data_IF_812484886458
#
_entry.id   IF_812484886458
#
_cell.length_a   1.000
_cell.length_b   1.000
_cell.length_c   1.000
_cell.angle_alpha   90.00
_cell.angle_beta   90.00
_cell.angle_gamma   90.00
#
_symmetry.space_group_name_H-M   'P 1'
#
loop_
_entity.id
_entity.type
_entity.pdbx_description
1 polymer ?
#
# COMPACT_ATOMS: atom_id res chain seq x y z
N UNK A 1 20.69 7.22 7.59
CA UNK A 1 22.23 8.20 8.17
C UNK A 1 22.17 8.32 9.39
N UNK A 2 23.44 9.14 10.20
CA UNK A 2 23.71 9.81 10.88
C UNK A 2 23.96 10.83 11.06
N UNK A 3 22.87 11.96 11.67
CA UNK A 3 23.06 14.06 11.31
C UNK A 3 22.49 14.14 12.64
N UNK A 4 23.39 15.46 12.77
CA UNK A 4 22.50 16.33 13.97
C UNK A 4 21.33 16.72 14.08
N UNK A 5 20.37 16.50 14.80
CA UNK A 5 19.08 17.01 14.88
C UNK A 5 18.68 18.53 14.11
N UNK A 6 19.68 19.46 14.20
CA UNK A 6 19.87 20.78 13.75
C UNK A 6 20.07 21.00 12.23
N UNK A 7 20.49 19.95 11.95
CA UNK A 7 20.79 20.46 10.65
C UNK A 7 20.32 19.77 9.21
N UNK A 8 19.81 20.71 8.25
CA UNK A 8 18.94 20.37 7.34
C UNK A 8 18.43 18.76 6.83
N UNK A 9 17.65 18.34 6.71
CA UNK A 9 17.52 16.55 6.24
C UNK A 9 18.32 15.79 5.47
N UNK A 10 18.85 16.42 4.08
CA UNK A 10 19.56 16.20 3.24
C UNK A 10 20.83 17.08 2.73
N UNK A 11 21.11 18.12 3.93
CA UNK A 11 22.84 18.41 4.19
C UNK A 11 23.84 17.65 4.87
N UNK A 12 24.95 18.41 5.67
CA UNK A 12 25.79 17.37 5.82
C UNK A 12 25.40 16.06 7.04
N UNK A 13 26.00 15.72 6.79
CA UNK A 13 25.48 14.58 7.99
C UNK A 13 26.93 13.65 8.28
N UNK A 14 27.25 12.99 9.47
CA UNK A 14 28.15 12.63 9.96
C UNK A 14 28.86 11.08 9.16
N UNK A 15 27.41 10.30 8.82
CA UNK A 15 27.98 9.12 8.27
C UNK A 15 27.00 8.17 7.56
N UNK A 16 26.88 7.88 6.89
CA UNK A 16 26.00 7.15 5.80
C UNK A 16 26.16 5.73 6.25
N UNK A 17 24.90 4.99 7.00
CA UNK A 17 24.93 4.02 7.71
C UNK A 17 24.48 2.63 6.88
N UNK A 18 23.78 2.49 5.53
CA UNK A 18 22.88 1.94 4.69
C UNK A 18 21.88 3.11 3.96
N UNK A 19 21.28 1.91 3.58
CA UNK A 19 20.17 2.38 2.63
C UNK A 19 18.98 1.46 2.70
N UNK A 20 17.82 2.20 2.47
CA UNK A 20 16.77 1.67 2.49
C UNK A 20 15.18 2.19 1.43
N UNK A 21 15.20 1.17 0.76
CA UNK A 21 14.31 1.36 -0.55
C UNK A 21 12.79 0.79 -0.38
N UNK A 22 12.19 1.73 -0.28
CA UNK A 22 10.30 1.29 0.01
C UNK A 22 9.56 0.19 -0.41
N UNK A 23 10.07 0.42 -1.99
CA UNK A 23 9.23 0.24 -2.96
C UNK A 23 10.01 -1.41 -2.78
N UNK A 24 8.91 -2.75 -2.89
CA UNK A 24 9.17 -3.79 -3.05
C UNK A 24 9.28 -4.18 -4.45
N UNK A 25 10.06 -4.82 -4.37
CA UNK A 25 10.86 -5.55 -6.04
C UNK A 25 9.84 -6.58 -6.33
N UNK A 26 10.11 -7.53 -7.19
CA UNK A 26 9.56 -8.36 -8.44
C UNK A 26 9.10 -9.62 -6.92
N UNK A 27 10.28 -10.27 -6.22
CA UNK A 27 9.96 -10.91 -5.23
C UNK A 27 9.28 -10.14 -3.92
N UNK A 28 8.49 -9.16 -3.94
CA UNK A 28 7.80 -8.68 -3.00
C UNK A 28 8.28 -8.15 -1.61
N UNK A 29 9.78 -8.39 -1.60
CA UNK A 29 11.06 -8.23 -0.83
C UNK A 29 11.18 -6.78 -0.60
N UNK A 30 11.03 -5.98 0.47
CA UNK A 30 11.64 -4.72 0.74
C UNK A 30 12.87 -4.42 0.56
N UNK A 31 13.98 -3.74 0.36
CA UNK A 31 15.49 -3.78 -0.10
C UNK A 31 15.68 -2.83 0.79
N UNK A 32 16.60 -3.50 2.10
CA UNK A 32 17.53 -2.70 3.07
C UNK A 32 18.81 -3.30 3.27
N UNK A 33 20.31 -1.99 3.22
CA UNK A 33 21.37 -2.48 3.28
C UNK A 33 21.38 -1.60 4.91
N UNK A 34 22.15 -2.27 5.39
CA UNK A 34 23.00 -1.67 7.02
C UNK A 34 23.91 -2.06 7.45
N UNK A 35 25.10 -1.18 8.02
CA UNK A 35 25.95 -1.60 8.24
C UNK A 35 25.50 -1.44 9.95
N UNK A 36 25.83 -3.39 10.19
CA UNK A 36 25.63 -3.35 11.37
C UNK A 36 26.48 -2.81 13.12
N UNK A 37 27.61 -2.64 12.67
CA UNK A 37 29.01 -2.11 13.60
C UNK A 37 28.85 -1.23 13.64
N UNK A 38 28.37 -0.50 12.85
CA UNK A 38 28.44 1.30 13.41
C UNK A 38 27.37 2.01 13.47
N UNK A 39 26.55 1.45 13.13
CA UNK A 39 24.87 1.24 13.72
C UNK A 39 24.70 1.01 15.38
N UNK A 40 25.14 -0.08 15.82
CA UNK A 40 25.39 -0.62 17.00
C UNK A 40 26.51 0.49 17.87
N UNK A 41 27.45 1.09 17.23
CA UNK A 41 28.21 2.27 17.82
C UNK A 41 27.64 3.50 18.06
N UNK A 42 26.77 3.83 17.42
CA UNK A 42 26.25 4.93 17.40
C UNK A 42 25.38 4.87 18.44
N UNK A 43 24.32 3.49 18.56
CA UNK A 43 23.56 3.52 19.54
C UNK A 43 23.81 3.36 20.79
N UNK A 44 25.15 3.51 20.94
CA UNK A 44 26.30 2.60 22.28
C UNK A 44 26.41 4.29 22.95
N UNK A 45 27.04 5.02 21.73
CA UNK A 45 27.05 6.51 21.92
C UNK A 45 25.86 7.30 22.58
N UNK A 46 24.42 6.87 22.28
CA UNK A 46 23.55 7.49 22.68
C UNK A 46 22.42 8.38 21.39
N UNK A 47 23.21 7.72 20.37
CA UNK A 47 22.15 8.05 19.33
C UNK A 47 20.88 8.24 19.27
N UNK A 48 19.50 8.35 19.40
CA UNK A 48 18.10 8.29 19.04
C UNK A 48 17.95 8.50 17.90
N UNK A 49 17.59 7.10 17.25
CA UNK A 49 16.92 6.87 16.01
C UNK A 49 15.21 7.33 16.13
N UNK A 50 14.78 7.68 14.85
CA UNK A 50 13.80 8.15 13.99
C UNK A 50 12.45 7.14 14.25
N UNK A 51 11.43 7.00 14.21
CA UNK A 51 10.36 6.30 14.64
C UNK A 51 10.63 5.54 13.33
N UNK A 52 10.47 5.47 11.72
CA UNK A 52 10.66 4.54 10.57
C UNK A 52 12.28 3.52 11.22
N UNK A 53 12.99 4.60 11.29
CA UNK A 53 14.62 3.99 11.70
C UNK A 53 14.06 2.60 12.69
N UNK A 54 13.52 3.37 13.97
CA UNK A 54 13.08 1.86 15.37
C UNK A 54 12.62 0.71 14.63
N UNK A 55 11.64 1.21 13.62
CA UNK A 55 10.86 -0.16 12.66
C UNK A 55 11.51 -1.06 11.97
N UNK A 56 12.84 -0.18 10.91
CA UNK A 56 13.91 -1.23 10.47
C UNK A 56 14.51 -2.06 11.44
N UNK A 57 15.08 -0.88 12.36
CA UNK A 57 16.09 -1.87 12.90
C UNK A 57 15.56 -2.49 14.05
N UNK A 58 14.12 -2.62 14.92
CA UNK A 58 13.36 -3.96 15.06
C UNK A 58 13.25 -5.20 14.18
N UNK A 59 12.91 -4.99 12.82
CA UNK A 59 13.21 -6.24 12.22
C UNK A 59 14.55 -6.53 11.52
N UNK A 60 15.46 -6.23 11.97
CA UNK A 60 16.70 -6.55 11.32
C UNK A 60 17.15 -6.96 13.27
N UNK A 61 16.34 -7.01 13.95
CA UNK A 61 16.62 -7.76 15.73
C UNK A 61 17.97 -6.72 16.65
N UNK A 62 18.10 -5.71 15.92
CA UNK A 62 18.82 -4.51 16.73
C UNK A 62 18.18 -3.73 18.13
N UNK A 63 16.98 -4.06 17.91
CA UNK A 63 16.04 -2.94 18.90
C UNK A 63 15.19 -3.55 19.43
N UNK A 64 14.46 -3.40 20.74
CA UNK A 64 13.08 -4.09 21.00
C UNK A 64 12.09 -3.42 20.17
N UNK A 65 10.81 -3.89 20.25
CA UNK A 65 9.71 -3.77 19.24
C UNK A 65 9.90 -2.23 19.77
N UNK A 66 9.44 -0.83 18.84
CA UNK A 66 9.21 0.45 20.08
C UNK A 66 7.38 0.39 20.47
N UNK A 67 7.09 1.70 21.35
CA UNK A 67 5.96 1.59 21.26
C UNK A 67 5.09 1.70 19.96
N UNK A 68 4.08 0.22 19.66
CA UNK A 68 3.18 0.46 18.95
C UNK A 68 2.05 1.08 19.51
N UNK A 69 1.19 2.00 18.73
CA UNK A 69 0.11 2.92 18.81
C UNK A 69 -0.64 1.48 18.17
N UNK A 70 -1.35 0.20 19.03
CA UNK A 70 -2.08 -0.92 18.31
C UNK A 70 -3.70 -0.40 18.02
N UNK A 71 -3.54 0.29 16.54
CA UNK A 71 -4.21 0.43 15.69
C UNK A 71 -4.01 -0.88 15.04
N UNK A 72 -4.60 -1.86 15.33
CA UNK A 72 -4.86 -2.99 14.57
C UNK A 72 -6.08 -2.76 13.95
N UNK A 73 -5.52 -2.17 12.33
CA UNK A 73 -6.67 -2.19 11.37
C UNK A 73 -7.25 -3.50 11.24
N UNK A 74 -8.66 -3.36 11.83
CA UNK A 74 -9.36 -4.87 11.30
C UNK A 74 -9.77 -4.49 10.02
N UNK A 75 -8.93 -5.23 8.98
CA UNK A 75 -8.71 -5.06 7.67
C UNK A 75 -10.26 -5.26 7.07
N UNK A 76 -10.55 -4.27 6.82
CA UNK A 76 -12.16 -4.38 5.61
C UNK A 76 -11.89 -5.42 5.04
N UNK A 77 -13.49 -6.38 4.97
CA UNK A 77 -13.14 -7.51 4.27
C UNK A 77 -12.95 -7.23 2.81
N UNK A 78 -12.04 -8.13 2.44
CA UNK A 78 -11.74 -8.24 1.13
C UNK A 78 -12.69 -7.90 0.18
N UNK A 79 -13.02 -7.85 -0.77
CA UNK A 79 -13.69 -7.91 -2.04
C UNK A 79 -13.57 -9.03 -2.78
N UNK A 80 -14.22 -10.16 -2.75
CA UNK A 80 -14.12 -11.29 -3.21
C UNK A 80 -14.84 -11.63 -4.08
N UNK A 81 -15.97 -11.02 -5.09
CA UNK A 81 -16.25 -10.70 -6.09
C UNK A 81 -16.08 -11.56 -7.44
N UNK A 82 -16.30 -12.12 -8.42
CA UNK A 82 -15.51 -12.61 -9.34
C UNK A 82 -15.57 -11.30 -10.41
N UNK A 83 -14.20 -11.25 -11.03
CA UNK A 83 -14.01 -10.20 -12.11
C UNK A 83 -14.23 -10.78 -13.43
N UNK A 84 -14.98 -10.13 -14.26
CA UNK A 84 -14.97 -10.44 -15.42
C UNK A 84 -13.82 -10.34 -16.22
N UNK A 85 -13.22 -11.16 -16.97
CA UNK A 85 -12.04 -11.17 -17.84
C UNK A 85 -12.02 -10.19 -18.67
N UNK A 86 -12.95 -10.01 -19.58
CA UNK A 86 -13.29 -8.78 -20.69
C UNK A 86 -13.27 -7.71 -20.25
N UNK A 87 -13.86 -7.42 -18.99
CA UNK A 87 -14.22 -5.84 -18.34
C UNK A 87 -13.62 -5.29 -17.21
N UNK A 88 -13.03 -6.64 -16.51
CA UNK A 88 -11.95 -6.50 -15.37
C UNK A 88 -12.94 -5.31 -14.18
N UNK A 89 -14.16 -5.34 -14.73
CA UNK A 89 -15.31 -5.16 -13.63
C UNK A 89 -15.62 -6.20 -12.51
N UNK A 90 -15.95 -5.95 -10.99
CA UNK A 90 -16.52 -6.99 -10.38
C UNK A 90 -18.28 -7.08 -10.70
N UNK A 91 -18.29 -8.64 -11.10
CA UNK A 91 -19.79 -9.14 -11.70
C UNK A 91 -20.76 -8.30 -10.40
N UNK A 92 -21.22 -6.96 -10.18
CA UNK A 92 -22.70 -7.15 -9.46
C UNK A 92 -23.75 -7.95 -9.51
N UNK A 93 -24.49 -8.61 -8.64
CA UNK A 93 -25.64 -9.24 -9.32
C UNK A 93 -26.46 -8.42 -10.27
N UNK A 94 -27.16 -8.34 -11.57
CA UNK A 94 -27.97 -7.61 -12.18
C UNK A 94 -29.21 -7.68 -11.22
N UNK A 95 -29.86 -6.18 -10.64
CA UNK A 95 -31.05 -6.99 -9.41
C UNK A 95 -32.07 -7.15 -10.99
N UNK A 96 -33.11 -8.06 -10.81
CA UNK A 96 -33.92 -8.71 -12.09
C UNK A 96 -34.98 -7.57 -12.85
N UNK A 97 -34.92 -6.43 -12.33
CA UNK A 97 -35.85 -4.90 -12.85
C UNK A 97 -35.41 -4.37 -13.74
N UNK A 98 -34.47 -4.55 -14.25
CA UNK A 98 -34.29 -3.25 -15.52
C UNK A 98 -34.00 -4.20 -16.96
N UNK A 99 -34.77 -4.95 -17.29
CA UNK A 99 -35.08 -5.70 -18.64
C UNK A 99 -36.58 -5.43 -19.25
N UNK A 100 -37.26 -4.71 -19.04
CA UNK A 100 -38.78 -4.26 -19.94
C UNK A 100 -38.58 -3.35 -20.58
N UNK A 101 -38.19 -3.28 -22.39
CA UNK A 101 -38.21 -2.26 -23.03
C UNK A 101 -38.08 -3.26 -24.01
N UNK A 102 -39.38 -3.26 -24.73
CA UNK A 102 -39.68 -3.95 -25.89
C UNK A 102 -39.20 -3.56 -27.00
N UNK A 103 -38.03 -3.81 -27.30
CA UNK A 103 -37.20 -3.26 -28.82
C UNK A 103 -38.31 -4.31 -30.02
N UNK A 104 -39.25 -3.27 -30.94
CA UNK A 104 -39.38 -3.60 -32.62
C UNK A 104 -39.33 -4.89 -33.00
N UNK A 105 -41.01 -5.42 -33.91
CA UNK A 105 -40.91 -5.07 -34.90
C UNK A 105 -42.65 -4.74 -35.60
N UNK A 106 -42.66 -3.65 -36.74
CA UNK A 106 -43.12 -4.11 -37.87
C UNK A 106 -44.00 -4.73 -38.16
N UNK A 107 -45.49 -4.19 -39.51
CA UNK A 107 -46.50 -4.81 -39.72
C UNK A 107 -47.68 -4.00 -40.07
N UNK A 108 -47.82 -3.92 -41.45
CA UNK A 108 -48.63 -2.87 -42.21
C UNK A 108 -50.28 -3.74 -41.91
N UNK A 109 -51.33 -2.75 -41.80
CA UNK A 109 -51.86 -2.62 -42.87
C UNK A 109 -53.74 -1.39 -42.25
N UNK A 110 -54.14 -0.63 -43.09
CA UNK A 110 -55.02 -0.42 -43.73
C UNK A 110 -56.28 -0.10 -43.13
N UNK A 111 -56.67 0.47 -43.79
CA UNK A 111 -58.36 0.84 -44.17
C UNK A 111 -59.28 2.15 -43.53
N UNK A 112 -59.81 3.03 -43.90
CA UNK A 112 -61.02 3.21 -43.71
C UNK A 112 -61.64 4.88 -43.04
N UNK A 113 -61.67 6.02 -43.63
CA UNK A 113 -62.70 6.44 -43.44
C UNK A 113 -63.68 6.69 -42.45
N UNK A 114 -63.66 8.32 -41.97
CA UNK A 114 -65.28 8.83 -41.92
C UNK A 114 -64.40 10.04 -41.59
#
# INVERSE_FOLDING_TARGET
MAADSRSKRDGRHLEVLGYYNPLPGQDCAKRMGLNFDRVKYWLSVGAQPSDPVQKILFRAGLLPPPPMVALTRKGGPRDTRPIDPMSGRYLTPKDPETDLQPEGREGQEGEAAN
#
